data_IF_381716252069
#
_entry.id   IF_381716252069
#
_cell.length_a   1.000
_cell.length_b   1.000
_cell.length_c   1.000
_cell.angle_alpha   90.00
_cell.angle_beta   90.00
_cell.angle_gamma   90.00
#
_symmetry.space_group_name_H-M   'P 1'
#
loop_
_entity.id
_entity.type
_entity.pdbx_description
1 polymer ?
#
# COMPACT_ATOMS: atom_id res chain seq x y z
N UNK A 1 23.89 -0.98 -3.71
CA UNK A 1 23.17 -2.22 -4.45
C UNK A 1 22.37 -2.37 -3.44
N UNK A 2 20.72 -2.74 -3.01
CA UNK A 2 20.52 -3.09 -1.67
C UNK A 2 20.05 -4.89 -2.56
N UNK A 3 21.22 -5.54 -2.25
CA UNK A 3 20.11 -7.00 -2.63
C UNK A 3 19.42 -7.88 -2.26
N UNK A 4 17.91 -7.99 -2.97
CA UNK A 4 17.38 -8.37 -1.86
C UNK A 4 17.45 -10.12 -1.05
N UNK A 5 17.25 -9.69 0.00
CA UNK A 5 18.04 -11.06 1.11
C UNK A 5 16.22 -11.82 1.44
N UNK A 6 15.31 -11.44 0.61
CA UNK A 6 14.30 -12.57 1.44
C UNK A 6 13.02 -11.06 1.78
N UNK A 7 12.55 -11.67 2.14
CA UNK A 7 11.31 -10.67 2.88
C UNK A 7 11.11 -10.97 4.49
N UNK A 8 10.35 -10.07 4.62
CA UNK A 8 10.17 -10.47 6.48
C UNK A 8 8.90 -11.73 6.74
N UNK A 9 8.38 -11.58 7.72
CA UNK A 9 7.36 -12.65 8.21
C UNK A 9 6.17 -12.24 7.94
N UNK A 10 5.54 -12.94 6.68
CA UNK A 10 3.80 -12.17 6.60
C UNK A 10 3.32 -12.19 7.86
N UNK A 11 2.34 -11.18 7.93
CA UNK A 11 1.44 -11.13 8.90
C UNK A 11 0.34 -12.30 9.60
N UNK A 12 0.00 -12.47 10.19
CA UNK A 12 -1.18 -13.45 10.48
C UNK A 12 -2.28 -12.13 10.81
N UNK A 13 -3.59 -12.31 10.20
CA UNK A 13 -4.17 -11.53 10.46
C UNK A 13 -5.62 -12.03 10.98
N UNK A 14 -5.37 -12.98 11.24
CA UNK A 14 -6.15 -13.37 12.98
C UNK A 14 -5.94 -12.87 14.24
N UNK A 15 -4.52 -12.28 14.35
CA UNK A 15 -4.39 -11.72 15.36
C UNK A 15 -4.70 -10.39 15.39
N UNK A 16 -5.33 -9.18 16.29
CA UNK A 16 -5.27 -8.45 16.92
C UNK A 16 -4.03 -7.63 15.93
N UNK A 17 -2.47 -7.76 16.52
CA UNK A 17 -1.32 -7.14 16.74
C UNK A 17 -0.82 -7.11 15.71
N UNK A 18 -1.41 -7.61 14.02
CA UNK A 18 -1.11 -7.09 12.59
C UNK A 18 -2.12 -6.26 12.03
N UNK A 19 -2.84 -5.54 13.06
CA UNK A 19 -3.56 -4.49 12.14
C UNK A 19 -3.31 -2.90 13.18
N UNK A 20 -3.42 -2.21 12.28
CA UNK A 20 -2.61 -0.96 13.49
C UNK A 20 -4.02 0.18 13.59
N UNK A 21 -5.15 -0.33 12.66
CA UNK A 21 -6.49 0.18 13.19
C UNK A 21 -7.44 -0.78 13.75
N UNK A 22 -8.26 -0.73 14.65
CA UNK A 22 -9.08 -1.70 14.59
C UNK A 22 -10.01 -1.30 15.73
N UNK A 23 -11.90 -1.36 15.74
CA UNK A 23 -12.47 -1.02 16.66
C UNK A 23 -11.98 -1.51 18.19
N UNK A 24 -11.28 -2.73 18.27
CA UNK A 24 -10.72 -3.30 19.28
C UNK A 24 -9.37 -3.16 19.85
N UNK A 25 -8.48 -2.38 19.22
CA UNK A 25 -7.53 -1.68 19.74
C UNK A 25 -7.83 0.05 19.54
N UNK A 26 -7.59 0.26 20.94
CA UNK A 26 -7.33 1.98 21.19
C UNK A 26 -6.80 2.36 20.57
N UNK A 27 -6.70 3.33 19.71
CA UNK A 27 -5.99 3.92 18.82
C UNK A 27 -5.52 5.12 18.99
N UNK A 28 -4.74 5.99 20.08
CA UNK A 28 -4.50 6.77 20.63
C UNK A 28 -4.46 8.07 19.07
N UNK A 29 -5.68 8.07 18.46
CA UNK A 29 -5.98 9.50 17.35
C UNK A 29 -5.54 10.27 17.85
N UNK A 30 -4.68 11.61 17.39
CA UNK A 30 -4.45 12.63 17.66
C UNK A 30 -5.87 13.43 17.36
N UNK A 31 -6.10 14.26 18.72
CA UNK A 31 -7.38 15.05 18.87
C UNK A 31 -8.21 14.99 17.90
N UNK A 32 -9.50 14.85 18.81
CA UNK A 32 -10.91 14.61 18.60
C UNK A 32 -11.34 16.27 18.05
N UNK A 33 -11.40 16.39 16.73
CA UNK A 33 -12.01 17.43 16.40
C UNK A 33 -13.87 16.79 16.61
N UNK A 34 -14.25 15.48 16.78
CA UNK A 34 -15.44 14.97 16.79
C UNK A 34 -15.71 14.67 18.23
N UNK A 35 -15.54 15.04 19.51
CA UNK A 35 -15.66 14.78 20.79
C UNK A 35 -17.58 15.05 20.50
N UNK A 36 -18.24 15.93 19.84
CA UNK A 36 -19.54 16.58 19.92
C UNK A 36 -20.08 15.68 19.10
N UNK A 37 -19.43 14.28 18.51
CA UNK A 37 -20.43 13.05 17.78
C UNK A 37 -20.18 11.39 18.67
N UNK A 38 -19.98 11.75 19.73
CA UNK A 38 -19.59 10.55 20.08
C UNK A 38 -20.59 9.19 20.62
N UNK A 39 -21.77 9.67 20.16
CA UNK A 39 -23.14 9.02 20.23
C UNK A 39 -23.42 8.72 18.26
N UNK A 40 -22.62 9.27 17.50
CA UNK A 40 -23.38 8.33 16.22
C UNK A 40 -21.76 7.76 15.61
N UNK A 41 -22.37 6.50 15.29
CA UNK A 41 -21.66 5.57 14.91
C UNK A 41 -22.82 5.19 13.13
N UNK A 42 -21.80 5.96 12.35
CA UNK A 42 -22.13 5.41 10.99
C UNK A 42 -22.48 3.88 11.01
N UNK A 43 -23.02 2.99 10.69
CA UNK A 43 -23.29 1.53 10.56
C UNK A 43 -22.17 1.19 8.77
N UNK A 44 -21.29 2.04 9.30
CA UNK A 44 -20.27 1.85 7.60
C UNK A 44 -18.84 1.68 8.86
N UNK A 45 -17.89 0.78 7.86
CA UNK A 45 -17.10 0.43 8.43
C UNK A 45 -15.73 1.35 7.37
N UNK A 46 -14.69 1.62 7.60
CA UNK A 46 -13.66 1.94 6.68
C UNK A 46 -12.75 0.53 6.83
N UNK A 47 -12.36 0.64 5.52
CA UNK A 47 -10.45 -0.13 5.36
C UNK A 47 -9.96 0.75 4.79
N UNK A 48 -8.67 1.19 5.65
CA UNK A 48 -7.81 2.00 5.08
C UNK A 48 -6.29 1.52 4.83
N UNK A 49 -6.32 2.09 3.61
CA UNK A 49 -4.63 1.45 3.60
C UNK A 49 -3.47 2.62 3.15
N UNK A 50 -2.73 2.80 4.41
CA UNK A 50 -1.90 3.80 4.59
C UNK A 50 -0.68 3.70 3.08
N UNK A 51 0.05 5.03 3.03
CA UNK A 51 0.80 5.60 1.92
C UNK A 51 2.49 4.69 2.54
N UNK A 52 3.29 4.87 1.79
CA UNK A 52 4.48 4.12 2.15
C UNK A 52 5.28 5.81 3.29
N UNK A 53 5.69 4.77 4.59
CA UNK A 53 6.31 5.59 5.56
C UNK A 53 7.70 4.65 5.77
N UNK A 54 7.80 3.79 4.81
CA UNK A 54 9.42 3.15 5.18
C UNK A 54 10.09 3.44 3.67
N UNK A 55 11.31 4.00 4.46
CA UNK A 55 12.06 4.80 3.47
C UNK A 55 13.70 4.22 3.61
N UNK A 56 13.55 3.47 4.16
CA UNK A 56 15.14 2.66 4.19
C UNK A 56 15.50 1.34 3.60
N UNK A 57 16.17 1.46 2.79
CA UNK A 57 17.48 0.47 1.82
C UNK A 57 18.68 0.93 2.94
N UNK A 58 18.34 1.56 3.70
CA UNK A 58 19.90 1.83 4.43
C UNK A 58 20.04 1.70 5.86
N UNK A 59 19.06 1.10 6.68
CA UNK A 59 19.32 -0.16 7.58
C UNK A 59 18.41 -1.64 7.81
N UNK A 60 17.99 -1.85 6.58
CA UNK A 60 17.42 -3.05 6.14
C UNK A 60 17.86 -3.89 4.76
N UNK A 61 18.12 -5.03 4.93
CA UNK A 61 18.65 -5.87 4.06
C UNK A 61 16.90 -6.13 3.18
N UNK A 62 16.07 -6.07 3.40
CA UNK A 62 14.70 -5.60 2.91
C UNK A 62 14.24 -4.96 1.41
N UNK A 63 13.39 -5.19 0.54
CA UNK A 63 12.97 -4.10 -0.21
C UNK A 63 11.85 -3.88 0.74
N UNK A 64 10.85 -4.73 1.18
CA UNK A 64 9.82 -4.95 2.17
C UNK A 64 9.78 -4.51 3.67
N UNK A 65 9.32 -3.28 4.10
CA UNK A 65 9.00 -2.78 5.79
C UNK A 65 8.37 -4.44 6.50
N UNK A 66 9.22 -4.59 7.57
CA UNK A 66 9.12 -5.74 8.89
C UNK A 66 7.67 -5.00 9.19
N UNK A 67 6.67 -5.67 9.17
CA UNK A 67 5.47 -5.44 10.08
C UNK A 67 5.25 -5.61 11.54
N UNK A 68 6.79 -6.07 12.02
CA UNK A 68 6.78 -6.52 13.15
C UNK A 68 7.78 -5.31 14.06
N UNK A 69 8.26 -4.36 13.44
CA UNK A 69 9.10 -3.46 13.62
C UNK A 69 8.81 -2.69 14.39
N UNK A 70 8.93 -1.87 15.71
CA UNK A 70 8.65 -1.07 16.47
C UNK A 70 8.49 0.14 15.92
N UNK A 71 9.39 0.72 15.56
CA UNK A 71 9.60 1.82 14.60
C UNK A 71 9.12 1.89 12.96
N UNK A 72 8.68 0.86 13.18
CA UNK A 72 7.74 1.27 11.25
C UNK A 72 6.21 1.33 11.81
N UNK A 73 5.97 0.51 12.84
CA UNK A 73 4.71 0.64 13.42
C UNK A 73 4.40 1.93 14.27
N UNK A 74 5.36 2.25 14.28
CA UNK A 74 5.22 3.96 15.39
C UNK A 74 5.28 5.14 13.81
N UNK A 75 5.69 4.96 12.96
CA UNK A 75 6.33 5.64 11.56
C UNK A 75 4.55 5.72 11.10
N UNK A 76 3.69 4.13 11.05
CA UNK A 76 2.74 4.46 10.40
C UNK A 76 1.43 4.65 10.68
N UNK A 77 1.71 4.35 12.26
CA UNK A 77 1.07 5.36 13.16
C UNK A 77 0.45 6.81 13.27
N UNK A 78 1.49 7.25 13.34
CA UNK A 78 2.20 8.92 13.82
C UNK A 78 2.06 9.59 12.74
N UNK A 79 2.24 9.13 11.11
CA UNK A 79 2.75 10.20 10.12
C UNK A 79 1.12 9.62 9.39
N UNK A 80 0.54 8.16 9.26
CA UNK A 80 -0.04 7.90 8.02
C UNK A 80 -1.56 8.07 8.87
N UNK A 81 -1.87 7.04 10.09
CA UNK A 81 -3.01 6.99 10.59
C UNK A 81 -3.17 8.81 11.06
N UNK A 82 -2.77 9.08 11.96
CA UNK A 82 -2.79 10.82 12.87
C UNK A 82 -3.20 11.30 11.86
N UNK A 83 -2.67 11.50 10.18
CA UNK A 83 -2.46 12.62 9.99
C UNK A 83 -3.69 12.77 8.59
N UNK A 84 -4.31 11.21 8.26
CA UNK A 84 -4.75 10.66 7.55
C UNK A 84 -6.33 9.73 7.36
N UNK A 85 -6.30 8.49 8.49
CA UNK A 85 -7.10 7.67 8.51
C UNK A 85 -8.03 9.00 9.82
N UNK A 86 -7.38 9.46 10.85
CA UNK A 86 -8.23 9.95 12.06
C UNK A 86 -9.52 11.36 11.30
N UNK A 87 -9.59 11.25 10.51
CA UNK A 87 -10.59 12.04 9.47
C UNK A 87 -11.97 10.96 9.97
N UNK A 88 -11.93 9.68 9.68
CA UNK A 88 -12.78 9.05 9.92
C UNK A 88 -12.87 8.32 11.11
N UNK A 89 -12.78 8.83 12.45
CA UNK A 89 -12.59 8.67 13.74
C UNK A 89 -13.79 9.00 14.24
N UNK A 90 -14.23 8.11 15.03
CA UNK A 90 -15.50 8.53 15.84
C UNK A 90 -16.89 8.64 15.19
N UNK A 91 -16.55 8.23 13.87
CA UNK A 91 -17.84 8.33 13.06
C UNK A 91 -17.67 6.97 12.22
N UNK A 92 -17.10 5.95 12.22
CA UNK A 92 -16.77 5.05 11.76
C UNK A 92 -16.15 3.75 12.45
N UNK A 93 -16.27 3.03 11.81
CA UNK A 93 -15.11 2.07 12.49
C UNK A 93 -13.80 1.84 11.53
N UNK A 94 -12.91 1.91 11.87
CA UNK A 94 -11.39 1.68 10.81
C UNK A 94 -10.66 0.42 11.28
N UNK A 95 -10.52 -0.05 9.87
CA UNK A 95 -9.27 -1.36 10.04
C UNK A 95 -8.74 -0.82 9.11
N UNK A 96 -7.48 -0.89 9.38
CA UNK A 96 -6.33 -0.91 8.45
C UNK A 96 -5.22 -1.89 9.29
N UNK A 97 -4.76 -2.84 8.00
CA UNK A 97 -3.63 -4.15 8.63
C UNK A 97 -2.44 -3.61 8.49
N UNK A 98 -1.30 -3.78 9.32
CA UNK A 98 -0.15 -3.62 9.12
C UNK A 98 0.25 -4.60 7.95
N UNK A 99 1.18 -3.98 6.94
CA UNK A 99 1.33 -4.89 5.68
C UNK A 99 3.26 -4.80 5.21
N UNK A 100 3.44 -5.64 4.30
CA UNK A 100 4.87 -5.77 3.93
C UNK A 100 5.40 -4.80 3.16
N UNK A 101 4.78 -3.09 3.33
CA UNK A 101 5.09 -2.15 2.45
C UNK A 101 6.33 -2.07 1.37
N UNK A 102 5.89 -2.00 0.24
CA UNK A 102 7.54 -1.60 -0.54
C UNK A 102 8.45 -0.35 0.22
N UNK A 103 9.31 -0.25 -0.21
CA UNK A 103 10.45 0.91 0.10
C UNK A 103 9.79 2.15 -0.97
N UNK A 104 10.54 3.18 -0.24
CA UNK A 104 9.71 4.36 -1.15
C UNK A 104 10.30 4.44 -3.08
N UNK A 105 11.50 4.21 -2.98
CA UNK A 105 12.71 3.84 -3.98
C UNK A 105 11.80 2.14 -4.92
N UNK A 106 11.51 1.57 -3.99
CA UNK A 106 11.60 0.60 -4.74
C UNK A 106 9.61 0.57 -5.25
N UNK A 107 9.18 1.76 -4.53
CA UNK A 107 7.45 1.73 -5.52
C UNK A 107 8.39 2.77 -6.89
N UNK A 108 9.00 3.56 -6.78
CA UNK A 108 9.77 4.45 -8.09
C UNK A 108 9.86 3.56 -9.12
N UNK A 109 10.71 2.49 -8.91
CA UNK A 109 11.22 2.01 -9.79
C UNK A 109 9.77 0.67 -10.11
N UNK A 110 8.81 -0.01 -9.56
CA UNK A 110 8.08 -0.10 -10.23
C UNK A 110 7.07 0.46 -10.78
N UNK A 111 6.64 1.84 -10.66
CA UNK A 111 5.85 2.49 -11.27
C UNK A 111 6.73 3.15 -12.47
N UNK A 112 7.59 3.36 -12.48
CA UNK A 112 8.81 3.54 -13.95
C UNK A 112 8.41 2.22 -14.78
N UNK A 113 8.65 0.83 -14.10
CA UNK A 113 8.38 0.10 -15.32
C UNK A 113 7.38 -0.18 -15.91
N UNK A 114 6.12 0.20 -15.54
CA UNK A 114 4.85 -0.26 -15.73
C UNK A 114 4.08 0.84 -16.62
N UNK A 115 4.52 2.18 -16.85
CA UNK A 115 4.73 3.54 -17.23
C UNK A 115 5.59 2.71 -18.39
N UNK A 116 7.22 2.65 -18.88
CA UNK A 116 7.55 2.24 -19.65
C UNK A 116 7.15 1.08 -20.61
N UNK A 117 6.44 0.05 -19.88
CA UNK A 117 5.80 -1.30 -20.46
C UNK A 117 4.37 -0.04 -20.98
N UNK A 118 3.88 0.81 -20.81
CA UNK A 118 2.65 1.33 -21.73
C UNK A 118 3.07 2.16 -22.83
N UNK A 119 4.24 2.79 -22.77
CA UNK A 119 4.86 3.37 -23.75
C UNK A 119 5.14 2.47 -24.96
N UNK A 120 5.42 1.24 -24.24
CA UNK A 120 6.08 0.21 -25.69
C UNK A 120 5.02 -0.40 -26.01
N UNK A 121 3.54 -0.59 -25.43
CA UNK A 121 2.89 -0.69 -26.06
C UNK A 121 2.04 0.66 -27.14
N UNK A 122 1.94 1.75 -26.90
CA UNK A 122 0.98 2.50 -27.52
C UNK A 122 2.00 3.07 -28.44
N UNK A 123 2.12 3.26 -30.22
CA UNK A 123 2.92 3.85 -30.99
C UNK A 123 2.91 5.32 -30.97
N UNK A 124 2.11 6.18 -30.55
CA UNK A 124 2.29 7.71 -30.38
C UNK A 124 2.92 7.70 -28.89
N UNK A 125 3.29 7.37 -27.80
CA UNK A 125 4.23 7.95 -27.33
C UNK A 125 5.28 6.71 -27.31
N UNK A 126 5.20 6.09 -28.44
CA UNK A 126 6.89 5.70 -28.64
C UNK A 126 7.51 6.71 -29.69
N UNK A 127 6.79 7.19 -30.69
CA UNK A 127 7.30 8.17 -31.42
C UNK A 127 8.28 9.68 -30.67
N UNK A 128 7.25 10.04 -29.09
CA UNK A 128 7.55 11.15 -29.00
C UNK A 128 8.77 10.82 -27.31
N UNK A 129 8.67 9.41 -27.15
CA UNK A 129 9.52 8.72 -26.34
C UNK A 129 11.03 8.68 -26.99
N UNK A 130 11.14 8.33 -28.01
CA UNK A 130 11.93 8.20 -29.34
C UNK A 130 12.86 9.39 -29.19
N UNK A 131 12.20 10.59 -29.39
CA UNK A 131 12.69 12.15 -29.39
C UNK A 131 13.13 12.23 -28.43
N UNK A 132 13.00 11.85 -27.03
CA UNK A 132 13.50 11.92 -25.51
C UNK A 132 14.78 11.04 -25.18
N UNK A 133 14.65 9.92 -26.10
CA UNK A 133 15.30 8.75 -25.70
C UNK A 133 16.79 9.35 -26.69
N UNK A 134 16.75 9.49 -27.66
CA UNK A 134 18.12 10.25 -28.59
C UNK A 134 18.77 11.13 -27.45
N UNK A 135 18.15 12.37 -27.07
CA UNK A 135 18.14 13.18 -26.33
C UNK A 135 19.02 13.10 -24.74
N UNK A 136 19.01 11.49 -24.07
CA UNK A 136 18.89 11.14 -22.83
C UNK A 136 20.08 9.87 -22.95
N UNK A 137 19.77 8.87 -23.84
CA UNK A 137 21.00 8.18 -24.35
C UNK A 137 22.22 8.27 -24.76
N UNK A 138 22.25 9.14 -25.48
CA UNK A 138 23.80 9.89 -25.85
C UNK A 138 24.65 10.00 -24.83
N UNK A 139 24.13 9.89 -23.72
CA UNK A 139 25.18 9.68 -22.03
C UNK A 139 25.42 8.55 -21.49
N UNK A 140 26.50 7.55 -21.55
CA UNK A 140 27.05 6.61 -21.23
C UNK A 140 26.72 6.19 -19.49
N UNK A 141 26.58 6.91 -18.57
CA UNK A 141 25.66 6.67 -17.98
C UNK A 141 24.28 5.95 -17.57
N UNK A 142 23.75 5.98 -18.60
CA UNK A 142 22.51 5.52 -19.08
C UNK A 142 22.15 3.95 -19.46
N UNK A 143 23.68 3.77 -20.01
CA UNK A 143 23.71 2.34 -20.45
C UNK A 143 23.92 1.33 -19.54
N UNK A 144 25.00 1.62 -18.63
CA UNK A 144 24.79 1.48 -17.12
C UNK A 144 23.41 0.79 -16.23
N UNK A 145 22.79 2.29 -16.51
CA UNK A 145 21.59 2.07 -15.42
C UNK A 145 20.79 0.99 -16.08
N UNK A 146 20.53 0.91 -17.40
CA UNK A 146 19.40 -0.02 -18.07
C UNK A 146 19.78 -1.49 -17.64
N UNK A 147 20.52 -2.12 -17.72
CA UNK A 147 21.19 -4.03 -16.60
C UNK A 147 20.52 -3.98 -15.21
N UNK A 148 21.56 -2.74 -14.48
CA UNK A 148 21.06 -3.20 -13.20
C UNK A 148 19.34 -2.65 -12.78
N UNK A 149 18.45 -1.86 -13.93
CA UNK A 149 17.33 -1.74 -13.88
C UNK A 149 16.52 -2.64 -14.07
N UNK A 150 17.13 -3.96 -14.57
CA UNK A 150 16.08 -5.19 -15.02
C UNK A 150 16.22 -5.55 -13.61
N UNK A 151 16.94 -6.39 -13.49
CA UNK A 151 17.02 -6.50 -12.19
C UNK A 151 16.71 -5.71 -11.00
N UNK A 152 16.68 -4.81 -10.74
CA UNK A 152 16.34 -3.63 -9.71
C UNK A 152 14.00 -3.50 -9.96
N UNK A 153 13.85 -3.86 -11.05
CA UNK A 153 12.27 -4.06 -11.75
C UNK A 153 11.81 -5.38 -11.26
N UNK A 154 12.91 -6.56 -11.18
CA UNK A 154 12.25 -7.94 -10.88
C UNK A 154 12.18 -8.02 -9.41
N UNK A 155 13.14 -7.34 -8.79
CA UNK A 155 12.73 -7.23 -7.17
C UNK A 155 11.82 -6.20 -6.87
N UNK A 156 11.20 -4.94 -7.79
CA UNK A 156 10.29 -4.20 -7.26
C UNK A 156 9.25 -4.67 -7.67
N UNK A 157 9.23 -5.40 -8.74
CA UNK A 157 7.50 -6.11 -8.73
C UNK A 157 6.83 -7.27 -7.88
N UNK A 158 8.38 -8.12 -7.61
CA UNK A 158 8.01 -8.76 -6.42
C UNK A 158 7.68 -8.23 -5.03
N UNK A 159 8.24 -7.52 -4.66
CA UNK A 159 8.09 -7.12 -3.43
C UNK A 159 6.92 -5.95 -3.30
N UNK A 160 6.10 -5.56 -4.69
CA UNK A 160 4.94 -5.07 -4.56
C UNK A 160 4.27 -5.88 -4.15
N UNK A 161 3.77 -6.94 -5.43
CA UNK A 161 3.30 -8.49 -4.81
C UNK A 161 2.86 -8.92 -3.59
N UNK A 162 4.34 -9.01 -2.94
CA UNK A 162 4.40 -9.43 -1.70
C UNK A 162 3.53 -8.46 -1.01
N UNK A 163 3.85 -7.08 -0.91
CA UNK A 163 2.81 -5.75 0.02
C UNK A 163 1.19 -6.07 -0.56
N UNK A 164 0.94 -6.32 -1.84
CA UNK A 164 -0.64 -6.63 -1.87
C UNK A 164 -1.01 -7.96 -1.77
N UNK A 165 -0.23 -8.97 -1.77
CA UNK A 165 -0.75 -10.52 -0.97
C UNK A 165 -1.26 -10.14 0.12
N UNK A 166 -0.14 -9.36 1.28
CA UNK A 166 -1.14 -8.79 2.59
C UNK A 166 -2.34 -8.48 2.53
N UNK A 167 -2.19 -7.44 1.91
CA UNK A 167 -3.43 -6.65 1.90
C UNK A 167 -4.64 -7.29 1.32
N UNK A 168 -4.76 -8.41 0.53
CA UNK A 168 -5.80 -8.80 -0.09
C UNK A 168 -5.94 -10.29 0.84
N UNK A 169 -5.19 -10.38 1.44
CA UNK A 169 -5.44 -11.39 2.73
C UNK A 169 -6.51 -10.72 3.79
N UNK A 170 -5.69 -9.37 4.48
CA UNK A 170 -6.19 -8.66 5.26
C UNK A 170 -7.64 -8.30 5.18
N UNK A 171 -8.16 -8.15 3.87
CA UNK A 171 -9.17 -7.57 3.42
C UNK A 171 -10.03 -8.98 3.49
N UNK A 172 -9.63 -9.89 2.88
CA UNK A 172 -10.46 -11.38 3.09
C UNK A 172 -10.98 -11.69 4.49
N UNK A 173 -9.58 -11.41 5.32
CA UNK A 173 -9.99 -11.48 7.20
C UNK A 173 -10.41 -10.90 7.44
N UNK A 174 -10.96 -9.45 6.91
CA UNK A 174 -11.39 -8.41 7.56
C UNK A 174 -13.18 -8.29 6.99
N UNK A 175 -13.70 -9.19 6.05
CA UNK A 175 -15.00 -9.35 5.17
C UNK A 175 -15.28 -10.53 6.19
N UNK A 176 -14.52 -11.62 6.45
CA UNK A 176 -14.86 -13.04 6.92
C UNK A 176 -15.18 -13.09 8.54
N UNK A 177 -14.14 -12.13 9.45
CA UNK A 177 -14.51 -11.93 10.77
C UNK A 177 -14.83 -10.76 11.01
N UNK A 178 -14.82 -9.36 10.77
CA UNK A 178 -15.38 -8.46 11.33
C UNK A 178 -16.99 -7.77 11.02
N UNK A 179 -16.40 -7.72 9.10
CA UNK A 179 -17.19 -6.70 8.37
C UNK A 179 -18.57 -6.85 8.80
N UNK A 180 -19.53 -8.31 9.15
CA UNK A 180 -20.59 -8.82 9.55
C UNK A 180 -21.83 -8.43 8.75
N UNK A 181 -21.24 -7.86 7.39
CA UNK A 181 -22.03 -7.23 6.27
C UNK A 181 -22.92 -6.06 6.28
N UNK A 182 -21.82 -5.35 6.99
CA UNK A 182 -21.98 -4.08 6.65
C UNK A 182 -21.50 -3.61 5.61
N UNK A 183 -21.75 -2.08 5.16
CA UNK A 183 -21.73 -1.33 3.81
C UNK A 183 -19.83 -0.79 4.20
N UNK A 184 -19.22 -0.98 3.31
CA UNK A 184 -17.78 -0.43 3.67
C UNK A 184 -17.33 0.86 2.57
N UNK A 185 -16.46 1.80 3.19
CA UNK A 185 -15.33 2.44 2.47
C UNK A 185 -14.12 2.32 2.30
N UNK A 186 -13.54 1.85 1.26
CA UNK A 186 -12.07 1.89 0.53
C UNK A 186 -11.21 3.01 0.77
N UNK A 187 -10.68 3.56 1.84
CA UNK A 187 -9.92 4.85 1.91
C UNK A 187 -8.40 4.15 1.94
N UNK A 188 -7.34 5.01 0.57
CA UNK A 188 -6.06 4.50 0.84
C UNK A 188 -5.18 6.29 -0.05
N UNK A 189 -4.32 6.04 0.39
CA UNK A 189 -3.13 7.07 -0.61
C UNK A 189 -2.01 6.59 -0.83
N UNK A 190 -1.48 7.04 -1.62
CA UNK A 190 -0.08 6.84 -1.82
C UNK A 190 -0.30 5.03 -2.86
N UNK A 191 1.26 4.76 -2.07
CA UNK A 191 1.34 2.82 -2.65
C UNK A 191 -0.28 2.15 -1.93
N UNK A 192 -0.75 2.73 -0.84
CA UNK A 192 -2.25 2.11 -0.62
C UNK A 192 -3.36 2.26 -1.51
N UNK A 193 -3.25 3.71 -2.55
CA UNK A 193 -4.52 3.40 -3.38
C UNK A 193 -3.84 2.78 -4.61
N UNK A 194 -2.48 2.33 -4.97
CA UNK A 194 -2.41 1.19 -6.04
C UNK A 194 -2.66 0.08 -5.69
N UNK A 195 -2.49 -0.26 -4.17
CA UNK A 195 -2.81 -1.71 -3.69
C UNK A 195 -4.95 -2.07 -3.76
N UNK A 196 -5.28 -0.82 -3.15
CA UNK A 196 -6.89 -0.27 -3.63
C UNK A 196 -7.05 -1.13 -4.73
N UNK A 197 -6.57 -0.10 -5.77
CA UNK A 197 -7.13 0.16 -7.51
C UNK A 197 -6.98 -1.51 -7.66
N UNK A 198 -5.69 -2.33 -7.27
CA UNK A 198 -5.90 -3.59 -7.93
C UNK A 198 -6.99 -4.68 -7.22
N UNK A 199 -6.78 -4.04 -5.32
CA UNK A 199 -7.76 -5.02 -4.76
C UNK A 199 -9.56 -4.99 -5.11
N UNK A 200 -9.76 -3.40 -6.17
CA UNK A 200 -11.34 -3.14 -6.29
C UNK A 200 -11.31 -4.21 -7.47
N UNK A 201 -10.13 -4.06 -8.43
CA UNK A 201 -10.54 -5.34 -9.53
C UNK A 201 -10.25 -6.60 -8.84
N UNK A 202 -9.48 -6.84 -8.42
CA UNK A 202 -9.26 -8.36 -8.39
C UNK A 202 -10.35 -9.00 -7.49
N UNK A 203 -10.99 -8.48 -6.89
CA UNK A 203 -11.79 -9.06 -5.67
C UNK A 203 -13.16 -8.38 -5.58
N UNK A 204 -13.25 -7.09 -5.41
CA UNK A 204 -14.54 -6.65 -5.19
C UNK A 204 -15.20 -6.71 -6.21
N UNK A 205 -15.13 -6.30 -7.49
CA UNK A 205 -15.97 -5.77 -8.85
C UNK A 205 -16.10 -7.35 -9.55
N UNK A 206 -15.23 -8.64 -9.23
CA UNK A 206 -15.94 -9.82 -9.80
C UNK A 206 -17.07 -10.34 -8.70
N UNK A 207 -16.80 -10.09 -7.36
CA UNK A 207 -17.54 -10.20 -6.54
C UNK A 207 -18.99 -9.54 -6.09
N UNK A 208 -20.25 -9.74 -7.17
CA UNK A 208 -21.31 -8.73 -6.48
C UNK A 208 -21.64 -8.86 -5.27
N UNK A 209 -21.55 -9.66 -4.71
CA UNK A 209 -22.34 -9.23 -2.86
C UNK A 209 -20.92 -8.37 -1.99
N UNK A 210 -19.79 -8.49 -2.58
CA UNK A 210 -18.71 -7.80 -1.87
C UNK A 210 -18.77 -6.12 -2.69
N UNK A 211 -19.49 -6.26 -3.92
CA UNK A 211 -19.32 -4.96 -4.50
C UNK A 211 -20.67 -4.11 -3.67
N UNK A 212 -21.56 -4.61 -3.88
CA UNK A 212 -22.90 -4.43 -2.91
C UNK A 212 -22.94 -3.73 -1.97
N UNK A 213 -21.85 -3.90 -1.34
CA UNK A 213 -21.32 -3.38 0.43
C UNK A 213 -20.28 -2.16 0.03
N UNK A 214 -19.50 -1.89 -0.67
CA UNK A 214 -18.63 -0.66 -1.24
C UNK A 214 -19.17 0.55 -1.57
#
# INVERSE_FOLDING_TARGET
LVSNTGFPKAPDYNYMKNWIASPKEEIPLPVNYYDTLKDFKANVDVFYLYPTVYNSGYNGNFWNANPEDPEHIRSVRDLALGNQASIFSGITNIYSPLYRQIFYDGLVYHNSSNILTEIALDPILQKDFKKYQDDIFSNKSLQYFTYENNKLRSYSKESYDVAYSDIKRAFLKYLELENNGKHFIIAAHSQGSMHASRLINDIIMPNQEIKDKL
#
